data_IF_422189383612
#
_entry.id   IF_422189383612
#
_cell.length_a   1.000
_cell.length_b   1.000
_cell.length_c   1.000
_cell.angle_alpha   90.00
_cell.angle_beta   90.00
_cell.angle_gamma   90.00
#
_symmetry.space_group_name_H-M   'P 1'
#
loop_
_entity.id
_entity.type
_entity.pdbx_description
1 polymer ?
#
# COMPACT_ATOMS: atom_id res chain seq x y z
N UNK A 1 -15.79 -78.96 15.53
CA UNK A 1 -14.59 -78.05 15.70
C UNK A 1 -15.19 -76.68 15.74
N UNK A 2 -14.86 -75.90 16.66
CA UNK A 2 -15.25 -74.74 16.57
C UNK A 2 -14.78 -73.64 15.82
N UNK A 3 -14.74 -72.84 14.74
CA UNK A 3 -14.23 -72.03 14.21
C UNK A 3 -14.50 -70.33 14.79
N UNK A 4 -14.05 -69.74 15.60
CA UNK A 4 -13.22 -68.52 16.28
C UNK A 4 -13.65 -67.70 15.09
N UNK A 5 -14.55 -66.53 15.18
CA UNK A 5 -14.02 -65.43 14.12
C UNK A 5 -13.91 -64.44 14.68
N UNK A 6 -12.07 -63.77 15.01
CA UNK A 6 -11.82 -62.57 15.18
C UNK A 6 -12.71 -61.14 14.22
N UNK A 7 -13.24 -60.39 15.31
CA UNK A 7 -13.39 -59.12 14.56
C UNK A 7 -12.27 -58.41 14.21
N UNK A 8 -12.29 -57.81 12.63
CA UNK A 8 -11.63 -56.89 12.12
C UNK A 8 -11.78 -55.65 12.54
N UNK A 9 -10.83 -54.58 13.63
CA UNK A 9 -11.02 -53.56 14.01
C UNK A 9 -10.68 -52.96 13.06
N UNK A 10 -11.24 -51.91 11.85
CA UNK A 10 -11.04 -51.11 11.30
C UNK A 10 -10.68 -49.57 11.57
N UNK A 11 -9.30 -49.32 12.10
CA UNK A 11 -8.68 -47.80 12.73
C UNK A 11 -8.71 -47.00 11.50
N UNK A 12 -9.89 -46.66 11.50
CA UNK A 12 -10.10 -45.42 10.68
C UNK A 12 -9.12 -44.13 11.26
N UNK A 13 -7.90 -44.07 11.05
CA UNK A 13 -7.31 -42.89 11.25
C UNK A 13 -7.38 -41.51 10.34
N UNK A 14 -8.04 -40.63 10.94
CA UNK A 14 -8.51 -39.57 10.34
C UNK A 14 -6.81 -38.57 10.49
N UNK A 15 -6.58 -38.31 9.25
CA UNK A 15 -5.60 -37.28 8.94
C UNK A 15 -6.06 -35.48 8.93
N UNK A 16 -6.03 -35.29 10.44
CA UNK A 16 -6.48 -33.92 10.46
C UNK A 16 -5.35 -33.31 9.50
N UNK A 17 -5.23 -33.08 8.36
CA UNK A 17 -4.50 -31.91 7.72
C UNK A 17 -4.31 -30.67 8.44
N UNK A 18 -3.35 -30.47 9.21
CA UNK A 18 -3.19 -29.45 9.65
C UNK A 18 -2.85 -28.66 8.61
N UNK A 19 -3.73 -27.28 8.17
CA UNK A 19 -3.13 -26.20 7.39
C UNK A 19 -1.81 -25.60 7.96
N UNK A 20 -0.97 -26.03 7.26
CA UNK A 20 0.56 -25.27 7.65
C UNK A 20 0.22 -23.61 6.78
N UNK A 21 -0.44 -23.17 7.31
CA UNK A 21 -0.47 -21.44 6.93
C UNK A 21 0.95 -21.24 6.52
N UNK A 22 1.40 -21.18 5.57
CA UNK A 22 2.83 -20.79 5.51
C UNK A 22 2.89 -19.39 5.86
N UNK A 23 4.13 -18.74 5.96
CA UNK A 23 4.18 -17.25 6.77
C UNK A 23 3.82 -16.68 5.71
N UNK A 24 3.29 -15.45 6.15
CA UNK A 24 2.70 -14.32 5.19
C UNK A 24 4.24 -14.01 4.31
N UNK A 25 3.84 -14.09 3.07
CA UNK A 25 5.20 -13.85 2.20
C UNK A 25 5.37 -12.23 1.95
N UNK A 26 5.88 -11.60 2.37
CA UNK A 26 6.31 -9.91 2.36
C UNK A 26 6.85 -9.63 1.27
N UNK A 27 6.04 -9.64 -0.46
CA UNK A 27 6.59 -9.89 -1.83
C UNK A 27 7.22 -8.52 -1.80
N UNK A 28 7.05 -6.98 -0.82
CA UNK A 28 8.05 -6.15 -1.05
C UNK A 28 8.48 -5.40 0.16
N UNK A 29 9.55 -4.84 0.61
CA UNK A 29 9.98 -3.87 1.60
C UNK A 29 10.40 -2.34 1.28
N UNK A 30 9.59 -1.42 1.91
CA UNK A 30 9.83 0.14 1.06
C UNK A 30 10.36 0.61 2.36
N UNK A 31 11.78 1.54 2.71
CA UNK A 31 12.50 2.00 3.14
C UNK A 31 11.70 4.15 2.69
N UNK A 32 11.22 4.47 3.73
CA UNK A 32 10.42 6.08 3.35
C UNK A 32 11.61 6.77 4.26
N UNK A 33 12.22 7.82 3.78
CA UNK A 33 12.14 9.17 4.38
C UNK A 33 11.27 10.18 4.69
N UNK A 34 11.30 10.55 5.53
CA UNK A 34 10.53 11.55 5.30
C UNK A 34 11.16 13.17 4.93
N UNK A 35 11.10 13.70 3.92
CA UNK A 35 12.04 14.87 3.22
C UNK A 35 11.49 16.04 3.97
N UNK A 36 12.53 17.11 4.11
CA UNK A 36 11.61 18.68 4.23
C UNK A 36 11.06 19.50 3.16
N UNK A 37 9.76 19.55 3.08
CA UNK A 37 8.61 19.81 2.00
C UNK A 37 9.05 21.54 1.91
N UNK A 38 9.91 22.07 2.49
CA UNK A 38 10.17 23.29 2.01
C UNK A 38 11.04 23.62 1.01
N UNK A 39 11.88 22.66 0.54
CA UNK A 39 12.91 22.50 -0.34
C UNK A 39 12.07 22.08 -1.86
N UNK A 40 11.24 21.72 -1.85
CA UNK A 40 10.54 21.41 -2.97
C UNK A 40 9.25 22.26 -3.41
N UNK A 41 9.41 23.18 -3.94
CA UNK A 41 8.41 24.09 -4.45
C UNK A 41 7.98 23.57 -6.08
N UNK A 42 6.79 23.52 -6.56
CA UNK A 42 6.37 23.13 -8.01
C UNK A 42 7.32 23.64 -8.81
N UNK A 43 7.63 24.73 -9.01
CA UNK A 43 8.77 25.91 -9.79
C UNK A 43 10.08 24.69 -9.74
N UNK A 44 10.29 24.30 -8.58
CA UNK A 44 11.68 23.81 -8.50
C UNK A 44 11.90 22.06 -8.57
N UNK A 45 10.85 21.73 -8.41
CA UNK A 45 10.89 20.11 -8.01
C UNK A 45 11.66 19.46 -8.88
N UNK A 46 11.69 19.58 -10.12
CA UNK A 46 12.52 18.05 -10.83
C UNK A 46 14.11 19.06 -10.22
N UNK A 47 14.69 19.93 -10.39
CA UNK A 47 16.01 20.10 -9.63
C UNK A 47 16.27 20.10 -8.34
N UNK A 48 14.90 19.86 -7.71
CA UNK A 48 15.63 19.96 -6.10
C UNK A 48 15.44 18.28 -6.11
N UNK A 49 14.86 17.59 -6.69
CA UNK A 49 15.04 16.05 -6.73
C UNK A 49 16.12 15.75 -7.18
N UNK A 50 16.40 16.19 -8.60
CA UNK A 50 17.76 15.99 -9.14
C UNK A 50 19.13 15.68 -7.99
N UNK A 51 19.00 16.86 -7.33
CA UNK A 51 20.31 17.64 -6.76
C UNK A 51 20.07 16.63 -4.82
N UNK A 52 18.73 16.62 -4.69
CA UNK A 52 18.42 14.93 -3.61
C UNK A 52 19.20 13.84 -4.40
N UNK A 53 19.07 13.54 -5.53
CA UNK A 53 19.45 12.19 -5.63
C UNK A 53 20.73 11.73 -5.93
N UNK A 54 21.30 13.43 -6.84
CA UNK A 54 23.15 13.28 -6.59
C UNK A 54 23.82 13.12 -5.18
N UNK A 55 22.81 13.71 -4.21
CA UNK A 55 23.58 13.33 -3.05
C UNK A 55 23.19 12.34 -2.57
N UNK A 56 22.07 11.61 -2.66
CA UNK A 56 21.95 10.21 -2.30
C UNK A 56 22.67 9.53 -2.48
N UNK A 57 22.96 9.46 -4.00
CA UNK A 57 23.89 8.51 -4.58
C UNK A 57 25.27 8.09 -3.89
N UNK A 58 26.21 9.68 -3.95
CA UNK A 58 27.24 10.01 -3.18
C UNK A 58 27.25 8.95 -1.95
N UNK A 59 25.97 9.34 -0.98
CA UNK A 59 26.34 9.17 0.37
C UNK A 59 25.81 7.16 0.05
N UNK A 60 25.08 6.52 -0.45
CA UNK A 60 24.68 5.52 -1.07
C UNK A 60 25.72 4.34 -0.69
N UNK A 61 26.35 5.02 -2.38
CA UNK A 61 27.95 4.00 -2.35
C UNK A 61 29.09 4.52 -1.59
N UNK A 62 29.30 5.34 -0.94
CA UNK A 62 29.81 5.20 0.01
C UNK A 62 29.49 4.15 1.23
N UNK A 63 28.40 4.75 1.83
CA UNK A 63 28.12 3.71 2.55
C UNK A 63 28.14 2.61 2.62
N UNK A 64 27.64 1.83 1.31
CA UNK A 64 27.77 0.29 1.17
C UNK A 64 27.91 -0.50 0.37
N UNK A 65 28.97 0.56 -0.59
CA UNK A 65 30.43 0.16 -1.56
C UNK A 65 29.70 -0.50 -2.72
N UNK A 66 28.39 0.02 -3.36
CA UNK A 66 27.47 -0.63 -4.36
C UNK A 66 27.14 0.95 -4.99
N UNK A 67 27.32 0.29 -6.59
CA UNK A 67 26.63 1.37 -7.87
C UNK A 67 24.79 1.73 -7.74
N UNK A 68 24.76 3.27 -7.47
CA UNK A 68 23.68 3.78 -8.00
C UNK A 68 23.84 4.08 -9.05
N UNK A 69 22.48 3.64 -10.42
CA UNK A 69 22.35 4.40 -11.26
C UNK A 69 21.07 4.72 -11.53
N UNK A 70 20.82 5.42 -13.31
CA UNK A 70 19.89 5.76 -13.84
C UNK A 70 20.05 7.00 -13.60
N UNK A 71 18.70 7.68 -13.60
CA UNK A 71 18.46 9.06 -13.49
C UNK A 71 16.62 9.19 -13.57
N UNK A 72 16.53 9.79 -12.74
CA UNK A 72 15.41 10.57 -12.38
C UNK A 72 14.43 11.21 -13.37
N UNK A 73 13.36 10.30 -13.74
CA UNK A 73 12.64 11.37 -14.15
C UNK A 73 11.38 11.76 -13.28
N UNK A 74 9.89 12.74 -14.04
CA UNK A 74 8.71 12.68 -13.60
C UNK A 74 7.79 11.09 -14.52
N UNK A 75 7.44 10.46 -13.55
CA UNK A 75 6.98 9.13 -14.17
C UNK A 75 5.48 9.25 -14.13
N UNK A 76 4.87 9.33 -12.74
CA UNK A 76 3.07 10.13 -12.40
C UNK A 76 3.34 11.37 -11.49
N UNK A 77 1.79 11.60 -12.60
CA UNK A 77 1.06 13.10 -11.98
C UNK A 77 -0.17 12.56 -11.25
N UNK A 78 -0.84 12.59 -10.47
CA UNK A 78 -1.73 12.14 -10.42
C UNK A 78 -2.64 13.27 -8.91
N UNK A 79 -4.10 12.72 -9.02
CA UNK A 79 -4.72 13.44 -7.88
C UNK A 79 -5.07 12.68 -7.24
N UNK A 80 -4.39 12.59 -6.07
CA UNK A 80 -5.13 11.87 -4.81
C UNK A 80 -6.02 11.86 -3.68
N UNK A 81 -7.14 11.35 -3.57
CA UNK A 81 -8.23 11.57 -2.28
C UNK A 81 -8.64 10.76 -1.49
N UNK A 82 -8.46 11.08 -0.31
CA UNK A 82 -8.75 10.19 1.22
C UNK A 82 -10.66 9.85 1.16
N UNK A 83 -11.45 9.27 1.80
CA UNK A 83 -12.10 8.91 1.80
C UNK A 83 -12.33 8.07 3.15
N UNK A 84 -13.29 8.47 3.78
CA UNK A 84 -13.90 7.71 5.32
C UNK A 84 -14.85 8.18 5.66
N UNK A 85 -15.47 7.49 6.51
CA UNK A 85 -17.13 7.47 6.87
C UNK A 85 -16.82 9.07 7.94
N UNK A 86 -18.57 9.89 7.11
CA UNK A 86 -18.28 11.03 7.54
C UNK A 86 -18.75 11.52 9.06
N UNK A 87 -18.22 11.94 9.46
CA UNK A 87 -18.15 12.50 10.83
C UNK A 87 -17.75 11.26 12.25
N UNK A 88 -16.95 10.06 11.51
CA UNK A 88 -16.30 9.77 12.74
C UNK A 88 -15.37 9.18 12.24
N UNK A 89 -14.74 8.94 10.76
CA UNK A 89 -13.59 8.32 10.63
C UNK A 89 -13.24 7.19 10.65
N UNK A 90 -14.22 6.27 10.34
CA UNK A 90 -14.59 4.64 11.02
C UNK A 90 -13.56 4.09 10.46
N UNK A 91 -13.14 4.09 9.24
CA UNK A 91 -12.07 3.15 8.50
C UNK A 91 -11.08 3.38 9.15
N UNK A 92 -10.42 4.55 9.55
CA UNK A 92 -9.01 4.97 10.25
C UNK A 92 -9.40 4.22 11.76
N UNK A 93 -10.21 3.97 12.30
CA UNK A 93 -10.48 3.47 13.74
C UNK A 93 -10.00 2.31 13.56
N UNK A 94 -10.51 1.73 12.22
CA UNK A 94 -10.28 -0.21 12.41
C UNK A 94 -8.67 0.09 11.73
N UNK A 95 -8.02 0.82 11.42
CA UNK A 95 -6.82 0.47 11.00
C UNK A 95 -6.93 0.61 9.41
N UNK A 96 -8.17 0.35 8.58
CA UNK A 96 -8.40 0.79 7.33
C UNK A 96 -7.79 2.35 6.80
N UNK A 97 -7.37 2.18 5.34
CA UNK A 97 -7.55 3.98 4.51
C UNK A 97 -7.78 3.61 3.32
N UNK A 98 -9.19 4.00 3.18
CA UNK A 98 -9.68 3.97 1.54
C UNK A 98 -9.11 5.66 1.08
N UNK A 99 -8.68 5.19 -0.54
CA UNK A 99 -8.23 6.32 -1.39
C UNK A 99 -8.59 5.82 -2.86
N UNK A 100 -9.01 6.91 -3.58
CA UNK A 100 -8.87 7.33 -5.15
C UNK A 100 -7.63 7.67 -5.53
N UNK A 101 -7.25 7.36 -6.65
CA UNK A 101 -6.04 7.92 -7.58
C UNK A 101 -6.64 8.21 -9.02
N UNK A 102 -6.33 9.44 -9.33
CA UNK A 102 -7.12 9.43 -10.82
C UNK A 102 -5.82 10.57 -11.76
N UNK A 103 -5.26 9.38 -12.43
CA UNK A 103 -4.26 9.71 -13.75
C UNK A 103 -5.16 9.92 -14.73
N UNK A 104 -4.86 10.74 -15.36
CA UNK A 104 -5.21 10.72 -16.83
C UNK A 104 -6.48 10.61 -17.32
N UNK A 105 -7.58 10.98 -16.75
CA UNK A 105 -9.51 10.97 -16.14
C UNK A 105 -9.26 9.46 -15.79
N UNK A 106 -8.23 8.22 -15.30
CA UNK A 106 -8.34 6.97 -14.98
C UNK A 106 -8.35 7.05 -13.47
N UNK A 107 -9.31 6.22 -12.75
CA UNK A 107 -9.68 6.24 -11.28
C UNK A 107 -9.22 4.72 -11.19
N UNK A 108 -8.38 4.74 -9.78
CA UNK A 108 -8.43 3.42 -9.38
C UNK A 108 -8.62 3.54 -7.71
N UNK A 109 -9.25 2.89 -7.16
CA UNK A 109 -9.17 3.24 -5.72
C UNK A 109 -8.06 1.93 -5.22
N UNK A 110 -7.84 2.27 -3.66
CA UNK A 110 -7.32 1.30 -2.89
C UNK A 110 -7.72 1.25 -1.63
N UNK A 111 -8.18 -0.17 -1.46
CA UNK A 111 -8.14 0.02 0.21
C UNK A 111 -7.08 -0.48 0.59
N UNK A 112 -6.91 -0.64 1.75
CA UNK A 112 -4.96 -1.03 2.96
C UNK A 112 -5.19 -0.66 4.28
N UNK A 113 -4.84 -1.88 5.02
CA UNK A 113 -5.08 -2.27 6.45
C UNK A 113 -3.97 -2.23 6.77
N UNK A 114 -3.35 -1.62 7.67
CA UNK A 114 -2.12 -1.66 8.35
C UNK A 114 -1.98 -2.16 9.89
N UNK A 115 -1.05 -2.70 9.95
CA UNK A 115 -0.67 -2.87 11.29
C UNK A 115 0.68 -3.17 11.64
N UNK A 116 1.22 -3.09 12.90
CA UNK A 116 2.79 -3.35 13.72
C UNK A 116 2.80 -4.63 13.34
N UNK A 117 1.92 -5.50 13.06
CA UNK A 117 2.22 -7.11 13.41
C UNK A 117 1.43 -7.90 11.32
N UNK A 118 2.63 -8.57 11.39
CA UNK A 118 2.42 -9.19 10.11
C UNK A 118 1.39 -9.76 9.39
N UNK A 119 0.94 -10.93 10.82
CA UNK A 119 0.28 -12.09 10.33
C UNK A 119 -1.52 -11.36 10.56
N UNK A 120 -1.47 -10.09 11.23
CA UNK A 120 -3.02 -9.40 11.52
C UNK A 120 -2.91 -8.68 9.69
N UNK A 121 -1.85 -8.19 9.69
CA UNK A 121 -2.20 -7.44 8.22
C UNK A 121 -2.20 -8.03 6.74
N UNK A 122 -1.73 -9.81 7.32
CA UNK A 122 -2.11 -10.64 6.17
C UNK A 122 -3.50 -11.34 5.99
N UNK A 123 -4.01 -11.30 7.30
CA UNK A 123 -4.86 -11.96 8.31
C UNK A 123 -6.31 -11.01 7.39
N UNK A 124 -6.22 -9.65 7.45
CA UNK A 124 -7.41 -8.79 6.64
C UNK A 124 -7.58 -9.15 5.25
N UNK A 125 -8.78 -8.96 5.05
CA UNK A 125 -9.62 -9.30 4.02
C UNK A 125 -9.79 -8.33 3.04
N UNK A 126 -8.87 -7.44 2.06
CA UNK A 126 -8.64 -6.51 1.11
C UNK A 126 -8.69 -6.93 -0.24
N UNK A 127 -9.62 -8.57 -0.28
CA UNK A 127 -9.22 -8.96 -2.11
C UNK A 127 -10.48 -8.25 -2.67
N UNK A 128 -10.55 -8.20 -4.16
CA UNK A 128 -11.42 -7.47 -4.55
C UNK A 128 -12.18 -8.10 -5.41
N UNK A 129 -13.14 -8.24 -5.96
CA UNK A 129 -14.14 -8.74 -6.87
C UNK A 129 -14.13 -8.17 -8.67
N UNK A 130 -13.27 -6.86 -8.77
CA UNK A 130 -13.04 -5.75 -9.60
C UNK A 130 -11.83 -6.29 -10.40
N UNK A 131 -11.93 -6.68 -11.98
CA UNK A 131 -11.32 -7.03 -12.91
C UNK A 131 -10.29 -6.06 -13.10
N UNK A 132 -8.80 -6.55 -13.06
CA UNK A 132 -7.64 -6.29 -13.06
C UNK A 132 -6.69 -5.52 -11.61
N UNK A 133 -7.63 -5.93 -10.55
CA UNK A 133 -7.25 -6.00 -8.87
C UNK A 133 -6.06 -6.19 -8.77
N UNK A 134 -5.60 -5.67 -8.16
CA UNK A 134 -3.79 -5.75 -7.58
C UNK A 134 -3.83 -6.23 -6.33
N UNK A 135 -3.43 -6.82 -5.52
CA UNK A 135 -2.90 -7.35 -4.21
C UNK A 135 -1.62 -7.50 -3.84
N UNK A 136 -1.86 -7.01 -2.17
CA UNK A 136 0.09 -6.86 -2.36
C UNK A 136 0.25 -6.53 -0.48
N UNK A 137 1.05 -7.68 -0.03
CA UNK A 137 1.25 -7.28 1.35
C UNK A 137 2.80 -6.74 1.13
N UNK A 138 3.14 -5.48 2.21
CA UNK A 138 4.51 -5.18 1.60
C UNK A 138 4.90 -4.30 3.13
N UNK A 139 6.01 -4.75 3.45
CA UNK A 139 6.36 -3.63 4.74
C UNK A 139 6.70 -1.91 4.59
N UNK A 140 6.13 -1.57 5.32
CA UNK A 140 6.77 0.19 5.09
C UNK A 140 7.49 0.18 6.39
N UNK A 141 8.75 0.31 5.98
CA UNK A 141 10.37 0.71 6.64
C UNK A 141 9.98 2.29 7.09
N UNK A 142 10.15 2.87 7.99
CA UNK A 142 10.86 4.45 8.63
C UNK A 142 11.34 4.63 9.64
N UNK A 143 11.57 5.91 9.50
CA UNK A 143 11.71 6.42 10.85
C UNK A 143 11.46 7.51 11.55
N UNK A 144 11.31 7.34 12.76
CA UNK A 144 10.88 8.97 13.58
C UNK A 144 12.41 9.99 14.62
N UNK A 145 11.84 10.32 15.36
CA UNK A 145 12.46 11.50 16.27
C UNK A 145 12.68 10.57 17.39
N UNK A 146 12.09 9.34 17.54
CA UNK A 146 11.87 8.54 19.44
C UNK A 146 11.96 6.90 18.38
N UNK A 147 11.74 6.61 17.59
CA UNK A 147 11.71 5.14 17.08
C UNK A 147 12.24 5.01 15.64
N UNK A 148 13.64 4.76 15.78
CA UNK A 148 14.58 4.99 14.97
C UNK A 148 14.45 4.01 13.53
N UNK A 149 13.41 2.95 13.84
CA UNK A 149 13.68 2.00 12.86
C UNK A 149 11.99 1.39 13.16
N UNK A 150 11.26 1.60 12.42
CA UNK A 150 9.45 1.49 12.79
C UNK A 150 9.03 0.99 11.47
N UNK A 151 8.79 -0.32 11.41
CA UNK A 151 7.91 -1.28 10.68
C UNK A 151 6.61 -1.58 10.55
N UNK A 152 5.87 -0.95 9.55
CA UNK A 152 4.66 -1.50 9.47
C UNK A 152 4.01 -1.87 8.37
N UNK A 153 3.51 -3.22 8.54
CA UNK A 153 2.94 -4.24 7.92
C UNK A 153 1.79 -3.39 6.97
N UNK A 154 1.71 -3.42 5.68
CA UNK A 154 0.24 -2.92 4.95
C UNK A 154 -0.34 -4.15 3.77
N UNK A 155 -1.32 -4.25 3.85
CA UNK A 155 -2.04 -5.42 3.18
C UNK A 155 -3.25 -4.49 2.45
N UNK A 156 -2.85 -4.43 0.86
CA UNK A 156 -3.48 -3.66 -0.09
C UNK A 156 -3.94 -4.38 -1.03
N UNK A 157 -5.02 -3.74 -1.98
CA UNK A 157 -5.47 -4.41 -3.18
C UNK A 157 -6.11 -2.97 -3.69
N UNK A 158 -5.58 -2.80 -5.31
CA UNK A 158 -5.90 -1.14 -5.85
C UNK A 158 -7.09 -2.14 -6.89
N UNK A 159 -8.05 -1.49 -7.66
CA UNK A 159 -8.68 -1.78 -8.21
C UNK A 159 -9.36 -0.59 -9.21
N UNK A 160 -9.24 -0.94 -10.42
CA UNK A 160 -10.06 0.08 -11.79
C UNK A 160 -11.30 0.48 -11.10
N UNK A 161 -11.97 1.71 -11.16
CA UNK A 161 -12.83 2.27 -10.78
C UNK A 161 -13.74 3.29 -11.29
N UNK A 162 -14.97 3.05 -11.89
CA UNK A 162 -15.88 3.53 -12.67
C UNK A 162 -16.82 4.51 -11.41
N UNK A 163 -17.06 4.33 -10.32
CA UNK A 163 -17.94 4.40 -9.48
C UNK A 163 -17.93 5.57 -8.73
N UNK A 164 -18.96 6.32 -8.45
CA UNK A 164 -18.99 7.76 -7.24
C UNK A 164 -18.97 6.84 -6.19
N UNK A 165 -18.04 7.09 -5.81
CA UNK A 165 -17.46 7.21 -3.88
C UNK A 165 -18.19 8.17 -3.14
N UNK A 166 -19.50 7.80 -2.62
CA UNK A 166 -20.06 8.33 -1.74
C UNK A 166 -20.94 7.48 -0.60
N UNK A 167 -20.83 6.51 -0.74
CA UNK A 167 -21.65 5.63 0.41
C UNK A 167 -20.45 4.14 0.48
N UNK A 168 -20.42 3.89 2.37
CA UNK A 168 -19.77 2.41 2.26
C UNK A 168 -20.19 1.72 0.86
N UNK A 169 -21.24 0.86 0.80
CA UNK A 169 -21.36 0.29 -0.27
C UNK A 169 -20.45 0.27 -1.87
N UNK A 170 -19.64 1.79 -2.19
CA UNK A 170 -18.91 2.01 -3.09
C UNK A 170 -17.82 0.89 -2.55
N UNK A 171 -17.41 1.11 -1.56
CA UNK A 171 -15.88 0.45 -0.79
C UNK A 171 -16.40 -1.70 -0.77
N UNK A 172 -17.65 -1.40 -0.50
CA UNK A 172 -18.04 -2.97 -0.63
C UNK A 172 -17.89 -3.75 -1.77
N UNK A 173 -18.73 -2.74 -2.35
CA UNK A 173 -18.76 -3.20 -4.11
C UNK A 173 -17.25 -3.67 -4.39
N UNK A 174 -16.45 -2.60 -4.19
CA UNK A 174 -15.20 -2.89 -5.00
C UNK A 174 -14.46 -3.85 -3.86
N UNK A 175 -14.36 -4.47 -2.58
CA UNK A 175 -14.01 -4.88 -1.64
C UNK A 175 -14.96 -6.20 -0.63
N UNK A 176 -15.38 -7.05 -1.42
CA UNK A 176 -16.67 -7.81 -0.45
C UNK A 176 -15.90 -8.26 0.34
N UNK A 177 -14.35 -8.83 0.80
CA UNK A 177 -14.11 -9.70 1.81
C UNK A 177 -14.60 -8.37 2.92
N UNK A 178 -14.04 -6.94 3.04
CA UNK A 178 -14.75 -5.95 4.04
C UNK A 178 -15.69 -6.03 4.20
N UNK A 179 -16.75 -6.12 3.36
CA UNK A 179 -18.34 -6.53 4.06
C UNK A 179 -18.64 -7.42 4.84
N UNK A 180 -18.29 -8.70 4.40
CA UNK A 180 -17.92 -9.80 5.06
C UNK A 180 -17.12 -9.55 6.44
N UNK A 181 -16.49 -9.37 6.35
CA UNK A 181 -15.75 -9.53 7.76
C UNK A 181 -16.26 -8.10 8.70
N UNK A 182 -17.10 -6.98 8.52
CA UNK A 182 -17.28 -5.61 9.31
C UNK A 182 -18.71 -5.34 9.25
N UNK A 183 -19.30 -5.90 8.49
CA UNK A 183 -20.91 -5.59 8.07
C UNK A 183 -20.96 -3.59 8.14
N UNK A 184 -20.42 -2.85 7.77
CA UNK A 184 -20.62 -1.49 7.74
C UNK A 184 -22.10 -1.51 6.78
N UNK A 185 -23.12 -0.39 7.72
CA UNK A 185 -24.36 0.29 6.85
C UNK A 185 -24.16 0.45 4.97
N UNK A 186 -24.25 0.02 4.43
CA UNK A 186 -24.15 0.10 2.89
C UNK A 186 -24.34 1.73 2.91
N UNK A 187 -25.93 2.45 3.26
CA UNK A 187 -25.96 3.88 3.36
C UNK A 187 -25.47 4.76 3.97
N UNK A 188 -24.46 4.17 4.98
CA UNK A 188 -23.66 5.22 5.13
C UNK A 188 -22.92 5.96 4.33
N UNK A 189 -22.73 7.11 4.81
CA UNK A 189 -22.10 8.42 3.93
C UNK A 189 -21.01 8.11 3.83
N UNK A 190 -19.82 8.59 3.34
CA UNK A 190 -18.35 8.44 3.06
C UNK A 190 -18.03 9.78 2.48
N UNK A 191 -17.01 10.53 3.32
CA UNK A 191 -16.82 12.07 2.74
C UNK A 191 -15.34 12.09 2.54
N UNK A 192 -14.85 13.36 1.84
CA UNK A 192 -13.42 13.31 1.31
C UNK A 192 -12.80 13.76 2.66
N UNK A 193 -11.27 13.21 3.45
CA UNK A 193 -10.91 13.87 4.45
C UNK A 193 -10.40 14.77 4.11
N UNK A 194 -10.76 15.55 5.56
CA UNK A 194 -10.39 16.75 5.13
C UNK A 194 -10.41 18.03 4.06
N UNK A 195 -11.31 17.28 3.34
CA UNK A 195 -11.65 18.08 1.75
C UNK A 195 -10.35 18.44 1.04
N UNK A 196 -9.50 17.42 1.38
CA UNK A 196 -8.32 17.67 0.81
C UNK A 196 -8.31 17.01 -0.17
N UNK A 197 -7.32 17.15 -1.47
CA UNK A 197 -7.60 16.82 -2.91
C UNK A 197 -5.72 16.97 -2.85
N UNK A 198 -4.95 16.03 -3.21
CA UNK A 198 -3.25 16.01 -3.27
C UNK A 198 -3.08 15.71 -4.61
N UNK A 199 -2.26 17.07 -5.17
CA UNK A 199 -1.54 16.51 -6.58
C UNK A 199 -0.58 16.04 -6.28
N UNK A 200 -0.13 14.33 -6.51
CA UNK A 200 0.92 13.60 -6.27
C UNK A 200 2.01 13.55 -8.10
N UNK A 201 2.90 13.91 -8.07
CA UNK A 201 4.07 14.10 -8.36
C UNK A 201 4.90 12.95 -7.98
N UNK A 202 5.44 11.93 -9.27
CA UNK A 202 6.23 10.71 -8.45
C UNK A 202 7.47 10.68 -9.53
N UNK A 203 8.61 10.59 -9.05
CA UNK A 203 9.99 10.66 -9.98
C UNK A 203 10.32 9.06 -9.89
N UNK A 204 10.88 8.48 -10.66
CA UNK A 204 11.57 7.35 -10.63
C UNK A 204 12.72 7.22 -11.42
N UNK A 205 13.34 5.93 -11.69
CA UNK A 205 14.58 5.50 -12.79
C UNK A 205 16.08 5.39 -12.36
N UNK A 206 16.03 5.75 -10.88
CA UNK A 206 17.48 5.77 -10.42
C UNK A 206 17.32 4.32 -9.25
N UNK A 207 17.95 3.23 -9.42
CA UNK A 207 18.42 1.85 -9.22
C UNK A 207 19.31 1.69 -8.09
N UNK A 208 19.49 1.10 -6.59
CA UNK A 208 20.93 0.50 -5.99
C UNK A 208 21.47 -0.43 -6.22
N UNK A 209 22.30 -0.91 -6.90
CA UNK A 209 22.65 -2.23 -6.98
C UNK A 209 22.70 -3.05 -5.47
N UNK A 210 21.89 -3.89 -5.02
CA UNK A 210 22.22 -4.72 -3.81
C UNK A 210 22.47 -5.90 -3.79
N UNK A 211 23.10 -6.36 -5.11
CA UNK A 211 23.42 -7.54 -5.77
C UNK A 211 22.84 -8.62 -5.93
N UNK A 212 22.09 -9.69 -4.60
CA UNK A 212 21.25 -10.16 -6.17
C UNK A 212 19.94 -9.45 -6.03
N UNK A 213 19.73 -8.90 -5.61
CA UNK A 213 18.38 -7.42 -5.89
C UNK A 213 18.93 -6.14 -6.60
N UNK A 214 17.84 -5.47 -7.03
CA UNK A 214 17.90 -4.08 -7.30
C UNK A 214 16.94 -3.49 -6.06
N UNK A 215 17.31 -2.23 -6.13
CA UNK A 215 15.99 -1.45 -4.92
C UNK A 215 16.03 -0.51 -6.17
N UNK A 216 14.75 0.52 -6.54
CA UNK A 216 14.25 1.43 -7.22
C UNK A 216 14.13 2.45 -5.91
N UNK A 217 14.96 3.74 -6.32
CA UNK A 217 14.38 4.69 -5.52
C UNK A 217 13.12 5.68 -6.19
N UNK A 218 12.35 6.17 -5.40
CA UNK A 218 11.24 6.99 -5.80
C UNK A 218 11.20 8.15 -4.71
N UNK A 219 10.98 9.61 -5.64
CA UNK A 219 10.62 10.75 -4.44
C UNK A 219 8.97 10.72 -4.81
N UNK A 220 8.38 10.93 -3.85
CA UNK A 220 7.13 11.13 -4.02
C UNK A 220 6.82 12.33 -3.53
N UNK A 221 6.04 13.19 -4.20
CA UNK A 221 5.71 14.88 -3.70
C UNK A 221 4.34 14.64 -3.47
N UNK A 222 4.09 15.83 -2.67
CA UNK A 222 2.43 16.19 -2.16
C UNK A 222 2.17 17.67 -2.10
N UNK A 223 1.20 18.04 -3.01
CA UNK A 223 0.55 19.16 -3.14
C UNK A 223 -0.63 19.46 -2.92
N UNK A 224 -0.89 20.50 -2.70
CA UNK A 224 -2.34 20.91 -1.72
C UNK A 224 -2.66 21.32 -3.31
N UNK A 225 -3.83 20.71 -3.63
CA UNK A 225 -4.16 21.76 -5.13
C UNK A 225 -3.50 21.53 -6.37
N UNK A 226 -4.05 21.62 -7.71
CA UNK A 226 -3.33 22.02 -8.64
C UNK A 226 -2.68 23.29 -8.31
N UNK A 227 -1.21 23.06 -8.52
CA UNK A 227 -0.52 24.29 -8.01
C UNK A 227 -0.48 25.63 -9.45
N UNK A 228 -0.75 26.74 -9.07
CA UNK A 228 -0.61 27.84 -9.91
C UNK A 228 0.69 28.15 -10.46
N UNK A 229 1.18 27.28 -11.31
CA UNK A 229 2.47 27.79 -12.06
C UNK A 229 2.94 26.38 -13.32
N UNK A 230 2.80 27.57 -14.64
CA UNK A 230 3.14 27.07 -15.50
C UNK A 230 4.24 26.61 -15.69
N UNK A 231 4.03 24.89 -15.50
CA UNK A 231 5.41 24.50 -16.58
C UNK A 231 6.43 24.84 -17.55
N UNK A 232 7.15 25.41 -17.41
CA UNK A 232 7.94 25.90 -18.25
C UNK A 232 9.20 24.75 -18.78
#
# INVERSE_FOLDING_TARGET
MTVWRRPMVLLVAILLSTLVQANPDVISREYKLMLDASQFTYQNEAVSVGQLLALAETEIESAIARDVSGSASLDKQRDVRFFDVQGSCQLRQMGYSFRDRVESGQSEVTLKFRSRDRYISDFEDVSSSTSGAETKLESDIGATSTEPFKVVYGHSTKAPNSRNLNEIKDINHHFPGFEDDYGLPDDQPLSLVGNLVIREHVYRGVEIDLGQHDAEISVTLWYQGVPLGAQS
#
